data_IF_219034555499
#
_entry.id   IF_219034555499
#
_cell.length_a   1.000
_cell.length_b   1.000
_cell.length_c   1.000
_cell.angle_alpha   90.00
_cell.angle_beta   90.00
_cell.angle_gamma   90.00
#
_symmetry.space_group_name_H-M   'P 1'
#
loop_
_entity.id
_entity.type
_entity.pdbx_description
1 polymer ?
#
# COMPACT_ATOMS: atom_id res chain seq x y z
N UNK A 1 -6.88 22.84 13.16
CA UNK A 1 -5.99 22.61 12.19
C UNK A 1 -7.10 22.58 10.85
N UNK A 2 -6.48 22.42 9.22
CA UNK A 2 -6.67 22.75 8.03
C UNK A 2 -7.03 20.74 7.80
N UNK A 3 -7.70 20.24 7.15
CA UNK A 3 -8.30 19.08 7.18
C UNK A 3 -8.91 18.59 5.80
N UNK A 4 -9.09 17.46 4.96
CA UNK A 4 -9.40 17.28 3.99
C UNK A 4 -10.46 16.19 4.12
N UNK A 5 -12.17 16.57 4.28
CA UNK A 5 -12.65 15.87 4.89
C UNK A 5 -13.72 14.99 3.84
N UNK A 6 -14.29 13.68 3.67
CA UNK A 6 -15.08 13.28 3.38
C UNK A 6 -16.58 13.07 4.30
N UNK A 7 -17.94 13.81 3.83
CA UNK A 7 -19.01 13.92 4.52
C UNK A 7 -19.51 13.27 3.63
N UNK A 8 -19.79 12.40 2.57
CA UNK A 8 -20.54 11.31 2.51
C UNK A 8 -19.95 10.72 1.15
N UNK A 9 -20.06 9.03 1.13
CA UNK A 9 -19.77 8.00 0.05
C UNK A 9 -20.49 8.56 -1.39
N UNK A 10 -19.91 8.34 -2.24
CA UNK A 10 -20.37 8.75 -3.38
C UNK A 10 -19.86 7.50 -4.41
N UNK A 11 -20.52 6.94 -4.97
CA UNK A 11 -19.98 5.79 -6.21
C UNK A 11 -19.25 6.29 -7.32
N UNK A 12 -19.83 7.74 -7.68
CA UNK A 12 -19.20 8.23 -8.87
C UNK A 12 -18.00 9.00 -8.15
N UNK A 13 -17.59 9.51 -6.58
CA UNK A 13 -16.79 10.06 -6.50
C UNK A 13 -17.01 11.32 -6.01
N UNK A 14 -16.99 11.56 -5.39
CA UNK A 14 -17.18 13.13 -4.53
C UNK A 14 -15.89 14.27 -4.07
N UNK A 15 -15.97 15.23 -4.18
CA UNK A 15 -15.46 15.50 -3.72
C UNK A 15 -14.25 16.22 -1.86
N UNK A 16 -13.89 16.01 -1.59
CA UNK A 16 -13.35 16.41 -0.20
C UNK A 16 -13.62 18.13 -0.23
N UNK A 17 -14.41 18.32 1.12
CA UNK A 17 -14.59 19.49 1.55
C UNK A 17 -12.66 20.15 2.51
N UNK A 18 -12.07 20.91 2.09
CA UNK A 18 -10.32 21.20 2.97
C UNK A 18 -11.85 22.55 3.98
N UNK A 19 -11.46 21.85 5.61
CA UNK A 19 -12.14 22.74 6.04
C UNK A 19 -11.07 23.00 7.42
N UNK A 20 -11.52 23.56 8.70
CA UNK A 20 -11.03 23.55 9.55
C UNK A 20 -11.96 22.55 10.84
N UNK A 21 -10.99 22.20 11.30
CA UNK A 21 -11.46 20.83 12.07
C UNK A 21 -10.40 21.37 13.69
N UNK A 22 -10.68 20.24 14.70
CA UNK A 22 -10.33 20.69 16.16
C UNK A 22 -8.99 19.74 16.05
N UNK A 23 -7.75 20.37 16.58
CA UNK A 23 -6.71 19.44 16.81
C UNK A 23 -6.78 18.18 17.44
N UNK A 24 -6.59 17.21 17.24
CA UNK A 24 -6.77 15.81 17.48
C UNK A 24 -5.79 15.91 18.79
N UNK A 25 -6.51 15.03 20.43
CA UNK A 25 -5.39 14.91 20.86
C UNK A 25 -5.74 13.20 20.79
N UNK A 26 -3.83 13.66 21.32
CA UNK A 26 -3.24 11.65 21.20
C UNK A 26 -3.94 10.74 22.73
N UNK A 27 -4.06 10.11 22.41
CA UNK A 27 -4.52 8.88 23.73
C UNK A 27 -2.87 8.39 24.43
N UNK A 28 -3.36 7.76 25.43
CA UNK A 28 -1.94 7.31 26.43
C UNK A 28 -0.94 6.48 25.32
N UNK A 29 -0.79 5.91 24.25
CA UNK A 29 -0.22 5.22 23.42
C UNK A 29 -0.36 5.94 22.14
N UNK A 30 -1.08 7.03 21.82
CA UNK A 30 -0.65 7.49 20.91
C UNK A 30 0.33 8.90 20.65
N UNK A 31 0.93 9.34 19.49
CA UNK A 31 1.81 10.44 19.66
C UNK A 31 0.89 11.63 18.26
N UNK A 32 0.84 12.69 19.05
CA UNK A 32 0.43 14.15 17.99
C UNK A 32 1.78 14.09 16.91
N UNK A 33 1.37 13.83 15.41
CA UNK A 33 2.53 14.48 14.93
C UNK A 33 1.78 15.55 13.89
N UNK A 34 2.92 16.77 13.66
CA UNK A 34 2.34 17.47 12.56
C UNK A 34 3.21 16.78 11.13
N UNK A 35 2.30 17.01 10.60
CA UNK A 35 2.25 16.25 9.14
C UNK A 35 3.02 17.07 8.44
N UNK A 36 3.91 16.96 7.77
CA UNK A 36 4.70 17.55 6.66
C UNK A 36 4.18 17.08 5.24
N UNK A 37 4.15 16.26 4.91
CA UNK A 37 3.78 15.21 3.51
C UNK A 37 2.69 14.47 3.62
N UNK A 38 1.94 14.22 3.19
CA UNK A 38 0.66 12.84 3.10
C UNK A 38 1.10 12.40 1.52
N UNK A 39 0.80 10.83 1.53
CA UNK A 39 1.10 10.82 0.07
C UNK A 39 -0.69 9.89 -0.26
N UNK A 40 -0.88 10.52 -1.87
CA UNK A 40 -2.21 9.83 -2.06
C UNK A 40 -2.22 8.44 -3.03
N UNK A 41 -3.28 7.38 -3.01
CA UNK A 41 -2.88 6.41 -2.71
C UNK A 41 -4.54 5.90 -3.69
N UNK A 42 -4.14 5.04 -4.80
CA UNK A 42 -5.86 4.44 -4.97
C UNK A 42 -6.66 4.46 -4.10
N UNK A 43 -6.33 3.61 -2.81
CA UNK A 43 -7.19 3.40 -1.38
C UNK A 43 -7.98 4.26 -1.37
N UNK A 44 -7.38 5.47 -1.15
CA UNK A 44 -8.18 6.52 -0.80
C UNK A 44 -9.65 6.63 -1.87
N UNK A 45 -9.66 6.94 -2.94
CA UNK A 45 -10.35 6.64 -4.14
C UNK A 45 -11.81 5.78 -3.31
N UNK A 46 -10.93 4.28 -3.45
CA UNK A 46 -11.97 3.32 -2.90
C UNK A 46 -12.67 3.46 -1.83
N UNK A 47 -12.24 4.50 -0.96
CA UNK A 47 -12.98 4.85 0.67
C UNK A 47 -14.14 6.11 0.28
N UNK A 48 -13.70 6.83 -0.87
CA UNK A 48 -14.38 7.71 -1.15
C UNK A 48 -15.65 7.33 -1.97
N UNK A 49 -15.56 6.27 -2.74
CA UNK A 49 -16.43 5.60 -2.68
C UNK A 49 -17.20 4.50 -2.51
N UNK A 50 -16.85 4.66 -1.16
CA UNK A 50 -17.40 3.50 -0.39
C UNK A 50 -17.31 1.38 -0.86
N UNK A 51 -16.51 1.70 -1.77
CA UNK A 51 -16.05 0.16 -2.16
C UNK A 51 -15.32 -0.81 -0.94
N UNK A 52 -14.51 -0.39 0.63
CA UNK A 52 -14.26 -0.95 1.32
C UNK A 52 -14.97 -1.28 2.77
N UNK A 53 -16.56 -0.38 2.55
CA UNK A 53 -17.30 -0.43 3.57
C UNK A 53 -17.55 -1.87 4.44
N UNK A 54 -17.68 -2.85 3.70
CA UNK A 54 -17.42 -4.25 4.46
C UNK A 54 -16.59 -4.78 5.21
N UNK A 55 -15.05 -4.00 4.71
CA UNK A 55 -14.11 -4.17 5.65
C UNK A 55 -14.13 -3.32 6.72
N UNK A 56 -13.86 -2.10 6.13
CA UNK A 56 -13.50 -0.64 7.12
C UNK A 56 -14.62 -0.10 7.15
N UNK A 57 -15.69 -0.21 8.33
CA UNK A 57 -17.07 1.16 7.89
C UNK A 57 -16.65 2.05 8.68
N UNK A 58 -16.14 3.04 8.01
CA UNK A 58 -15.69 4.38 8.11
C UNK A 58 -17.13 4.95 9.05
N UNK A 59 -17.29 5.92 9.59
CA UNK A 59 -18.09 6.45 10.16
C UNK A 59 -18.07 8.01 9.70
N UNK A 60 -18.92 8.64 9.17
CA UNK A 60 -18.82 10.09 8.68
C UNK A 60 -18.97 11.02 9.39
N UNK A 61 -18.77 12.06 9.60
CA UNK A 61 -17.69 12.88 8.43
C UNK A 61 -16.16 12.29 8.77
N UNK A 62 -15.26 12.06 7.93
CA UNK A 62 -14.12 11.24 7.79
C UNK A 62 -12.98 12.36 7.36
N UNK A 63 -11.71 12.50 8.13
CA UNK A 63 -10.35 13.01 7.41
C UNK A 63 -9.78 11.80 6.44
N UNK A 64 -9.94 12.62 5.97
CA UNK A 64 -9.03 11.21 4.72
C UNK A 64 -7.55 11.43 4.44
N UNK A 65 -7.07 10.09 4.19
CA UNK A 65 -5.73 10.11 4.16
C UNK A 65 -5.47 9.12 4.38
N UNK A 66 -4.24 7.73 3.96
CA UNK A 66 -3.89 6.58 4.59
C UNK A 66 -1.95 6.30 5.09
N UNK A 67 -1.44 7.67 4.43
CA UNK A 67 -0.08 7.47 4.91
C UNK A 67 0.55 8.92 5.00
N UNK A 68 1.38 9.16 5.36
CA UNK A 68 2.53 10.43 5.55
C UNK A 68 3.62 10.38 6.10
N UNK A 69 4.65 11.46 6.07
CA UNK A 69 5.45 11.90 7.25
C UNK A 69 5.64 12.76 7.84
N UNK A 70 5.63 13.09 8.59
CA UNK A 70 6.02 13.93 9.68
C UNK A 70 6.82 14.44 10.99
N UNK A 71 6.56 15.45 11.81
CA UNK A 71 7.49 15.44 13.06
C UNK A 71 6.27 15.33 14.31
N UNK A 72 6.92 14.57 15.11
CA UNK A 72 6.05 14.19 16.80
C UNK A 72 6.52 15.71 17.14
N UNK A 73 4.81 16.30 17.84
CA UNK A 73 4.81 17.48 18.80
C UNK A 73 4.27 17.22 19.61
N UNK A 74 3.80 15.92 20.27
CA UNK A 74 3.70 15.42 21.42
C UNK A 74 3.16 14.12 21.86
N UNK A 75 3.94 13.49 22.82
CA UNK A 75 3.67 12.12 22.87
C UNK A 75 2.48 11.78 24.31
N UNK A 76 1.73 10.71 23.94
CA UNK A 76 0.83 10.00 25.29
C UNK A 76 2.00 9.43 26.54
N UNK A 77 1.22 9.26 27.24
CA UNK A 77 2.31 9.14 28.57
C UNK A 77 2.48 8.11 28.58
N UNK A 78 1.88 6.92 27.89
CA UNK A 78 2.70 5.07 27.80
C UNK A 78 3.04 5.25 26.27
N UNK A 79 3.50 6.13 25.75
CA UNK A 79 4.54 6.09 24.26
C UNK A 79 5.79 5.68 24.84
N UNK A 80 6.65 5.20 24.41
CA UNK A 80 7.92 4.26 24.73
C UNK A 80 8.84 4.46 23.57
N UNK A 81 8.51 4.22 22.29
CA UNK A 81 9.10 4.60 21.13
C UNK A 81 9.35 6.09 20.25
N UNK A 82 9.11 6.67 20.59
CA UNK A 82 9.06 8.11 19.96
C UNK A 82 8.86 9.22 20.75
N UNK A 83 9.69 10.19 20.82
CA UNK A 83 10.09 11.71 21.69
C UNK A 83 9.43 12.78 20.75
N UNK A 84 9.40 13.89 21.40
CA UNK A 84 8.88 14.90 20.09
C UNK A 84 10.54 15.87 19.88
N UNK A 85 9.79 16.05 18.57
CA UNK A 85 11.09 16.06 17.43
C UNK A 85 11.41 14.89 16.61
N UNK A 86 11.14 13.74 16.69
CA UNK A 86 11.40 12.58 16.08
C UNK A 86 10.94 12.67 14.64
N UNK A 87 11.26 12.19 13.63
CA UNK A 87 11.02 12.86 12.35
C UNK A 87 10.38 11.18 11.83
N UNK A 88 9.08 11.12 12.21
CA UNK A 88 8.20 9.95 11.64
C UNK A 88 7.96 9.57 10.58
N UNK A 89 7.31 8.57 9.85
CA UNK A 89 6.82 8.18 9.06
C UNK A 89 5.59 6.72 9.43
N UNK A 90 4.48 6.88 8.59
CA UNK A 90 3.79 5.25 8.91
C UNK A 90 2.44 5.44 7.93
N UNK A 91 1.82 4.36 7.69
CA UNK A 91 0.50 4.30 7.10
C UNK A 91 -0.18 4.20 8.39
N UNK A 92 -1.25 5.12 8.62
CA UNK A 92 -2.22 5.55 9.56
C UNK A 92 -3.08 4.25 9.88
N UNK A 93 -3.36 4.09 11.40
CA UNK A 93 -4.49 2.70 11.40
C UNK A 93 -5.86 2.61 10.52
N UNK A 94 -6.07 1.54 10.49
CA UNK A 94 -7.24 0.47 9.30
C UNK A 94 -8.08 1.47 9.60
N UNK A 95 -8.39 1.67 11.48
CA UNK A 95 -9.77 2.08 12.05
C UNK A 95 -9.78 3.77 12.12
N UNK A 96 -8.56 4.29 11.72
CA UNK A 96 -8.23 5.78 12.74
C UNK A 96 -7.65 6.62 11.40
N UNK A 97 -8.09 6.50 10.01
CA UNK A 97 -7.63 7.00 9.36
C UNK A 97 -7.39 8.64 9.53
N UNK A 98 -6.59 9.96 8.48
CA UNK A 98 -6.38 10.84 8.26
C UNK A 98 -5.56 11.77 7.99
N UNK A 99 -4.68 11.40 7.29
CA UNK A 99 -3.26 12.13 6.87
C UNK A 99 -3.28 12.84 6.14
N UNK A 100 -4.25 13.98 5.50
CA UNK A 100 -4.94 14.92 4.99
C UNK A 100 -4.91 15.95 5.51
N UNK A 101 -4.50 16.22 6.88
CA UNK A 101 -4.38 16.99 7.80
C UNK A 101 -3.61 17.55 8.32
N UNK A 102 -2.98 18.76 8.28
CA UNK A 102 -1.91 19.57 9.74
C UNK A 102 -1.27 18.69 10.62
N UNK A 103 -2.36 17.92 11.20
CA UNK A 103 -1.99 16.75 11.87
C UNK A 103 -2.82 15.80 12.30
N UNK A 104 -2.24 15.07 13.03
CA UNK A 104 -2.66 13.47 13.50
C UNK A 104 -2.66 12.86 14.56
N UNK A 105 -3.25 12.32 15.51
CA UNK A 105 -2.99 11.44 16.36
C UNK A 105 -2.86 10.19 16.00
N UNK A 106 -1.74 9.32 15.92
CA UNK A 106 -1.66 7.88 15.58
C UNK A 106 -0.64 7.11 16.51
N UNK A 107 -1.25 5.69 16.75
CA UNK A 107 -0.78 5.14 17.74
C UNK A 107 0.65 4.77 17.33
N UNK A 108 1.48 4.76 18.50
CA UNK A 108 3.18 4.81 18.18
C UNK A 108 3.22 3.26 17.57
N UNK A 109 2.74 1.71 17.43
CA UNK A 109 3.20 0.80 16.90
C UNK A 109 2.46 0.81 15.28
N UNK A 110 1.78 2.15 14.84
CA UNK A 110 1.88 2.33 13.57
C UNK A 110 2.72 3.11 12.63
N UNK A 111 4.07 3.58 13.52
CA UNK A 111 4.83 4.46 13.05
C UNK A 111 6.39 3.82 13.19
N UNK A 112 7.31 4.69 12.32
CA UNK A 112 8.76 4.66 12.20
C UNK A 112 9.81 5.31 12.60
N UNK A 113 10.95 5.89 12.64
CA UNK A 113 11.74 6.65 12.46
C UNK A 113 11.92 6.49 11.09
N UNK A 114 12.21 7.66 10.31
CA UNK A 114 12.17 8.22 9.16
C UNK A 114 13.98 7.69 8.88
N UNK A 115 14.35 7.53 7.79
CA UNK A 115 15.76 6.74 7.41
C UNK A 115 16.53 8.79 7.45
N UNK A 116 17.79 8.68 7.81
CA UNK A 116 18.28 10.11 7.56
C UNK A 116 18.29 10.47 6.09
N UNK A 117 18.61 9.51 4.96
CA UNK A 117 18.51 9.50 3.83
C UNK A 117 17.06 10.09 3.23
N UNK A 118 16.31 10.06 3.58
CA UNK A 118 14.70 10.42 3.34
C UNK A 118 14.38 11.57 3.04
N UNK A 119 13.95 12.29 2.51
CA UNK A 119 13.18 13.33 2.87
C UNK A 119 11.86 13.71 3.37
N UNK A 120 10.72 14.08 3.93
CA UNK A 120 9.47 14.15 4.33
C UNK A 120 8.98 13.84 3.01
N UNK A 121 9.05 14.44 1.83
CA UNK A 121 8.48 13.91 0.73
C UNK A 121 8.73 12.34 0.14
N UNK A 122 9.75 12.16 0.09
CA UNK A 122 10.37 10.91 -0.33
C UNK A 122 9.38 9.97 0.93
N UNK A 123 9.54 10.13 2.33
CA UNK A 123 9.25 8.94 3.42
C UNK A 123 7.96 8.53 2.95
N UNK A 124 6.82 9.83 2.68
CA UNK A 124 5.78 9.93 2.62
C UNK A 124 4.86 9.26 1.74
N UNK A 125 5.91 8.91 0.55
CA UNK A 125 5.50 7.86 -0.77
C UNK A 125 5.86 6.22 0.13
N UNK A 126 6.46 5.74 0.82
CA UNK A 126 7.12 4.55 0.88
C UNK A 126 5.74 3.85 2.35
N UNK A 127 5.36 3.88 3.05
CA UNK A 127 4.57 3.21 4.13
C UNK A 127 3.77 2.24 3.41
N UNK A 128 2.79 2.89 2.65
CA UNK A 128 1.12 1.89 2.17
C UNK A 128 1.99 0.50 1.36
N UNK A 129 3.07 0.95 0.44
CA UNK A 129 3.09 0.83 -0.45
C UNK A 129 4.49 -0.66 -0.11
N UNK A 130 5.69 -0.11 0.62
CA UNK A 130 6.42 -1.09 1.33
C UNK A 130 5.52 -2.02 2.19
N UNK A 131 4.90 -1.84 2.94
CA UNK A 131 4.20 -2.51 3.75
C UNK A 131 3.17 -3.77 3.30
N UNK A 132 2.51 -3.11 1.89
CA UNK A 132 1.70 -3.69 1.01
C UNK A 132 2.71 -5.24 0.38
N UNK A 133 3.58 -4.55 -0.07
CA UNK A 133 4.96 -5.58 -0.82
C UNK A 133 5.61 -6.72 0.48
N UNK A 134 5.44 -6.13 2.12
CA UNK A 134 6.35 -7.10 3.25
C UNK A 134 4.92 -7.78 3.55
N UNK A 135 3.87 -8.38 3.28
CA UNK A 135 2.80 -8.09 4.07
C UNK A 135 2.16 -9.07 2.94
N UNK A 136 2.12 -9.23 1.62
CA UNK A 136 2.27 -9.92 0.77
C UNK A 136 3.40 -10.79 0.79
N UNK A 137 4.58 -10.76 1.05
CA UNK A 137 5.66 -11.69 1.41
C UNK A 137 5.25 -12.84 2.37
N UNK A 138 4.73 -12.28 3.81
CA UNK A 138 4.66 -12.89 4.91
C UNK A 138 3.28 -13.71 4.70
N UNK A 139 2.76 -13.48 3.86
CA UNK A 139 1.43 -14.51 3.30
C UNK A 139 2.11 -15.55 2.35
N UNK A 140 3.00 -15.02 1.57
CA UNK A 140 3.80 -16.13 0.19
C UNK A 140 4.71 -17.09 1.31
N UNK A 141 5.59 -16.26 2.11
CA UNK A 141 6.50 -16.93 2.85
C UNK A 141 7.72 -17.58 2.08
N UNK A 142 8.04 -16.55 0.83
CA UNK A 142 9.34 -17.23 0.14
C UNK A 142 10.43 -17.48 0.64
N UNK A 143 10.84 -18.58 -0.16
CA UNK A 143 12.63 -19.00 -0.01
C UNK A 143 13.05 -18.64 -0.80
N UNK A 144 14.77 -17.96 -0.03
CA UNK A 144 15.65 -17.75 -1.40
C UNK A 144 15.77 -18.82 -2.48
N UNK A 145 16.23 -18.17 -3.99
CA UNK A 145 16.31 -18.82 -4.71
C UNK A 145 14.97 -19.30 -5.61
N UNK A 146 13.56 -18.98 -5.11
CA UNK A 146 12.34 -18.86 -5.68
C UNK A 146 12.46 -17.72 -6.38
N UNK A 147 11.20 -18.20 -7.42
CA UNK A 147 10.63 -16.64 -8.77
C UNK A 147 9.50 -16.23 -8.26
N UNK A 148 9.45 -15.11 -8.10
CA UNK A 148 8.01 -14.43 -8.25
C UNK A 148 7.45 -13.76 -9.58
N UNK A 149 6.45 -13.59 -10.02
CA UNK A 149 6.05 -12.42 -10.82
C UNK A 149 5.28 -11.70 -10.10
N UNK A 150 5.77 -9.91 -10.22
CA UNK A 150 4.96 -9.22 -9.87
C UNK A 150 4.24 -8.28 -10.97
N UNK A 151 2.56 -9.02 -11.09
CA UNK A 151 2.21 -8.17 -12.32
C UNK A 151 1.83 -6.84 -11.87
N UNK A 152 2.39 -5.79 -13.09
CA UNK A 152 1.88 -4.16 -13.17
C UNK A 152 3.45 -3.63 -12.10
N UNK A 153 4.35 -4.25 -12.26
CA UNK A 153 5.56 -3.92 -11.82
C UNK A 153 6.15 -2.55 -12.01
N UNK A 154 5.75 -2.18 -12.74
CA UNK A 154 6.04 -0.39 -13.03
C UNK A 154 5.63 0.71 -12.50
N UNK A 155 4.28 0.27 -11.63
CA UNK A 155 4.40 1.29 -10.97
C UNK A 155 4.54 1.76 -9.31
N UNK A 156 3.96 2.68 -8.55
CA UNK A 156 4.65 2.89 -7.12
C UNK A 156 4.38 1.55 -6.64
N UNK A 157 3.60 0.30 -6.25
CA UNK A 157 4.32 -0.72 -5.83
C UNK A 157 5.16 -1.51 -5.98
N UNK A 158 5.12 -2.01 -6.75
CA UNK A 158 6.18 -2.65 -7.85
C UNK A 158 7.77 -2.04 -7.75
N UNK A 159 8.01 -0.29 -7.52
CA UNK A 159 9.17 0.46 -6.83
C UNK A 159 9.24 -0.27 -5.51
N UNK A 160 8.24 -0.84 -4.87
CA UNK A 160 8.41 -1.02 -3.49
C UNK A 160 8.80 -2.69 -3.39
N UNK A 161 8.04 -3.19 -4.00
CA UNK A 161 8.09 -4.46 -4.18
C UNK A 161 9.21 -5.43 -4.58
N UNK A 162 9.87 -5.64 -5.81
CA UNK A 162 10.69 -5.77 -6.59
C UNK A 162 12.15 -5.75 -5.36
N UNK A 163 12.56 -4.51 -5.17
CA UNK A 163 13.76 -4.48 -4.32
C UNK A 163 13.96 -5.23 -3.28
N UNK A 164 12.47 -5.23 -2.07
CA UNK A 164 11.75 -6.17 -1.43
C UNK A 164 11.95 -8.09 -1.83
N UNK A 165 12.12 -8.16 -2.80
CA UNK A 165 11.66 -9.52 -3.35
C UNK A 165 13.49 -9.88 -3.25
N UNK A 166 14.23 -8.84 -4.11
CA UNK A 166 15.40 -9.22 -4.16
C UNK A 166 16.06 -9.49 -2.86
N UNK A 167 16.05 -8.29 -2.09
CA UNK A 167 16.51 -8.70 -0.35
C UNK A 167 15.96 -10.03 0.19
N UNK A 168 15.18 -10.88 -0.26
CA UNK A 168 14.86 -12.01 -0.22
C UNK A 168 15.15 -13.44 -1.06
N UNK A 169 16.15 -12.45 -1.62
CA UNK A 169 16.84 -13.99 -2.83
C UNK A 169 16.14 -14.46 -3.77
N UNK A 170 15.24 -13.88 -4.02
CA UNK A 170 14.10 -14.21 -5.00
C UNK A 170 14.46 -13.69 -6.31
N UNK A 171 14.17 -14.03 -8.03
CA UNK A 171 14.00 -14.47 -9.09
C UNK A 171 13.03 -13.67 -9.00
N UNK A 172 12.99 -12.18 -9.92
CA UNK A 172 12.05 -11.59 -10.21
C UNK A 172 11.24 -11.29 -11.46
N UNK A 173 10.32 -11.39 -11.91
CA UNK A 173 9.75 -11.85 -13.37
C UNK A 173 8.40 -10.22 -12.98
N UNK A 174 8.47 -9.45 -14.11
CA UNK A 174 7.42 -8.31 -14.04
C UNK A 174 6.90 -7.80 -14.98
N UNK A 175 5.83 -7.57 -15.30
CA UNK A 175 5.68 -6.76 -16.67
C UNK A 175 5.26 -5.06 -16.79
N UNK A 176 5.22 -4.73 -17.64
CA UNK A 176 4.70 -3.15 -18.01
C UNK A 176 5.01 -2.60 -19.55
N UNK A 177 5.33 -1.30 -19.66
CA UNK A 177 5.10 -0.56 -21.13
C UNK A 177 6.77 -0.84 -21.01
N UNK A 178 7.16 -0.89 -21.98
CA UNK A 178 8.51 -0.53 -22.60
C UNK A 178 9.37 0.81 -22.14
N UNK A 179 8.55 1.60 -22.01
CA UNK A 179 9.46 3.15 -21.35
C UNK A 179 9.50 2.91 -20.12
N UNK A 180 9.38 2.11 -19.30
CA UNK A 180 9.84 1.85 -17.63
C UNK A 180 10.62 0.67 -17.30
N UNK A 181 11.10 -0.36 -18.40
CA UNK A 181 11.87 -1.33 -19.17
C UNK A 181 13.34 -1.24 -17.72
N UNK A 182 13.97 -0.17 -18.10
CA UNK A 182 15.24 0.16 -17.60
C UNK A 182 15.25 0.43 -15.76
N UNK A 183 14.13 1.26 -15.96
CA UNK A 183 14.01 1.79 -14.85
C UNK A 183 13.82 0.39 -13.68
N UNK A 184 12.52 -1.03 -14.00
CA UNK A 184 12.40 -2.02 -12.87
C UNK A 184 13.44 -2.68 -13.34
N UNK A 185 14.77 -2.60 -13.94
CA UNK A 185 16.49 -3.29 -14.10
C UNK A 185 16.47 -3.02 -13.03
N UNK A 186 16.85 -1.96 -13.28
CA UNK A 186 17.65 -1.05 -12.17
C UNK A 186 16.85 -1.44 -10.69
N UNK A 187 15.44 -1.31 -10.44
CA UNK A 187 15.34 -2.08 -8.82
C UNK A 187 15.46 -3.48 -8.82
N UNK A 188 16.09 -4.44 -9.67
CA UNK A 188 16.87 -5.43 -9.18
C UNK A 188 15.23 -6.50 -10.76
N UNK A 189 14.84 -6.38 -11.07
CA UNK A 189 13.97 -7.22 -12.02
C UNK A 189 14.86 -7.97 -12.94
N UNK A 190 14.84 -9.67 -12.54
CA UNK A 190 15.72 -10.09 -13.39
C UNK A 190 15.16 -10.65 -14.84
N UNK A 191 13.47 -10.53 -14.96
CA UNK A 191 12.94 -10.06 -16.23
C UNK A 191 11.91 -9.45 -16.61
N UNK A 192 11.70 -8.62 -17.81
CA UNK A 192 10.82 -7.66 -17.45
C UNK A 192 9.76 -8.31 -19.46
N UNK A 193 8.60 -7.82 -19.16
CA UNK A 193 7.94 -8.23 -20.24
C UNK A 193 7.10 -7.33 -20.74
N UNK A 194 6.98 -6.92 -21.90
CA UNK A 194 6.44 -5.85 -22.48
C UNK A 194 5.22 -6.19 -23.23
N UNK A 195 4.11 -5.57 -22.38
CA UNK A 195 2.70 -6.38 -22.66
C UNK A 195 1.89 -6.28 -23.83
N UNK A 196 2.68 -5.20 -24.85
CA UNK A 196 2.11 -4.83 -25.90
C UNK A 196 2.99 -5.63 -27.16
N UNK A 197 3.91 -6.17 -26.56
CA UNK A 197 5.01 -6.96 -27.68
C UNK A 197 4.72 -8.91 -26.85
N UNK A 198 4.67 -9.09 -25.64
CA UNK A 198 4.60 -10.54 -25.55
C UNK A 198 3.33 -10.82 -24.50
N UNK A 199 2.91 -11.80 -24.22
CA UNK A 199 1.44 -12.30 -23.55
C UNK A 199 1.84 -12.83 -22.20
N UNK A 200 2.59 -12.42 -21.16
CA UNK A 200 3.49 -13.38 -20.13
C UNK A 200 2.60 -14.68 -19.59
N UNK A 201 1.53 -14.80 -19.54
CA UNK A 201 0.91 -15.98 -20.27
C UNK A 201 1.50 -17.54 -20.77
N UNK A 202 2.30 -17.09 -21.95
CA UNK A 202 2.69 -17.63 -22.55
C UNK A 202 4.24 -17.94 -22.38
N UNK A 203 5.08 -16.93 -22.31
CA UNK A 203 6.17 -17.07 -21.91
C UNK A 203 6.63 -17.50 -20.31
N UNK A 204 5.48 -17.15 -19.81
CA UNK A 204 6.09 -17.65 -17.96
C UNK A 204 5.75 -19.09 -17.85
N UNK A 205 6.47 -19.78 -17.22
CA UNK A 205 5.83 -20.79 -16.78
C UNK A 205 6.36 -21.11 -15.27
N UNK A 206 5.35 -22.28 -14.52
CA UNK A 206 5.72 -22.38 -13.03
C UNK A 206 6.56 -21.53 -12.33
N UNK A 207 6.31 -20.22 -12.20
CA UNK A 207 6.54 -19.36 -11.73
C UNK A 207 5.70 -20.05 -9.82
N UNK A 208 6.65 -19.73 -8.95
CA UNK A 208 6.79 -20.05 -7.44
C UNK A 208 5.52 -19.09 -6.69
N UNK A 209 5.64 -17.48 -6.81
CA UNK A 209 4.56 -16.55 -6.45
C UNK A 209 4.37 -15.97 -7.82
N UNK A 210 3.11 -15.52 -7.22
CA UNK A 210 2.08 -14.30 -8.26
C UNK A 210 2.06 -13.14 -7.07
N UNK A 211 2.39 -11.86 -7.08
CA UNK A 211 1.99 -10.88 -6.83
C UNK A 211 0.77 -9.79 -7.58
N UNK A 212 -0.37 -9.87 -7.60
CA UNK A 212 -1.23 -9.63 -7.93
C UNK A 212 -1.77 -7.91 -7.96
N UNK A 213 -1.17 -6.93 -8.51
CA UNK A 213 -1.88 -5.83 -8.64
C UNK A 213 -2.71 -5.21 -9.77
N UNK A 214 -3.17 -6.12 -10.72
CA UNK A 214 -4.02 -5.38 -12.01
C UNK A 214 -5.32 -6.23 -11.94
N UNK A 215 -5.71 -7.23 -10.72
CA UNK A 215 -7.02 -7.98 -10.40
C UNK A 215 -7.91 -9.07 -11.47
N UNK A 216 -9.03 -8.90 -11.35
CA UNK A 216 -9.89 -9.55 -12.15
C UNK A 216 -9.78 -10.47 -13.55
N UNK A 217 -9.49 -9.68 -14.33
CA UNK A 217 -9.06 -9.54 -15.55
C UNK A 217 -7.55 -10.60 -15.65
N UNK A 218 -6.73 -10.36 -15.19
CA UNK A 218 -5.63 -11.23 -15.02
C UNK A 218 -5.54 -12.24 -14.81
N UNK A 219 -6.49 -12.65 -13.18
CA UNK A 219 -6.02 -13.58 -12.19
C UNK A 219 -6.11 -14.72 -13.06
N UNK A 220 -6.84 -15.40 -14.28
CA UNK A 220 -6.87 -16.45 -14.87
C UNK A 220 -5.95 -16.69 -15.66
N UNK A 221 -5.16 -15.87 -16.04
CA UNK A 221 -3.69 -15.66 -16.27
C UNK A 221 -2.65 -15.81 -15.70
N UNK A 222 -2.61 -15.07 -14.69
CA UNK A 222 -2.02 -15.34 -13.23
C UNK A 222 -1.42 -16.62 -12.64
N UNK A 223 -2.91 -17.29 -12.82
CA UNK A 223 -3.47 -18.62 -11.96
C UNK A 223 -2.27 -19.49 -13.47
N UNK A 224 -2.22 -19.57 -14.35
CA UNK A 224 -1.71 -20.52 -15.68
C UNK A 224 -0.17 -20.28 -14.99
N UNK A 225 0.60 -19.42 -14.76
CA UNK A 225 1.54 -19.47 -14.69
C UNK A 225 2.05 -19.42 -13.76
N UNK A 226 1.43 -19.62 -12.74
CA UNK A 226 1.81 -20.08 -11.40
C UNK A 226 1.80 -21.66 -11.23
N UNK A 227 3.11 -22.14 -10.51
CA UNK A 227 3.32 -23.59 -10.74
C UNK A 227 2.12 -24.46 -9.65
N UNK A 228 1.71 -25.90 -9.51
CA UNK A 228 0.94 -26.30 -9.08
C UNK A 228 1.92 -26.16 -7.67
N UNK A 229 0.87 -25.82 -6.55
CA UNK A 229 1.63 -25.89 -5.39
C UNK A 229 1.36 -24.34 -4.96
N UNK A 230 1.90 -23.30 -5.67
CA UNK A 230 2.50 -21.83 -5.80
C UNK A 230 1.35 -20.97 -5.04
N UNK A 231 1.92 -20.18 -4.31
CA UNK A 231 0.97 -18.94 -4.11
C UNK A 231 0.64 -17.83 -4.86
N UNK A 232 -0.37 -17.16 -4.81
CA UNK A 232 -0.89 -16.06 -5.36
C UNK A 232 -1.74 -15.01 -4.13
N UNK A 233 -1.07 -14.16 -4.06
CA UNK A 233 -1.80 -12.53 -3.71
C UNK A 233 -2.36 -11.72 -4.03
N UNK A 234 -3.79 -11.08 -4.08
CA UNK A 234 -4.26 -10.35 -4.85
C UNK A 234 -4.40 -9.12 -4.05
N UNK A 235 -4.11 -7.94 -4.39
CA UNK A 235 -4.93 -6.90 -3.99
C UNK A 235 -5.97 -6.01 -4.63
N UNK A 236 -6.67 -6.52 -5.49
CA UNK A 236 -7.54 -6.25 -6.83
C UNK A 236 -8.59 -7.15 -6.97
N UNK A 237 -7.85 -8.63 -6.34
CA UNK A 237 -9.45 -9.46 -6.47
C UNK A 237 -10.41 -9.38 -5.37
N UNK A 238 -11.21 -10.28 -5.65
CA UNK A 238 -12.08 -10.57 -4.19
C UNK A 238 -11.53 -10.70 -3.08
N UNK A 239 -11.68 -10.47 -2.00
CA UNK A 239 -11.88 -10.91 -0.77
C UNK A 239 -12.52 -12.23 -0.21
N UNK A 240 -11.50 -13.43 0.04
CA UNK A 240 -12.27 -14.42 0.18
C UNK A 240 -11.81 -14.89 2.03
N UNK A 241 -12.37 -16.29 2.26
CA UNK A 241 -12.59 -16.66 3.87
C UNK A 241 -11.20 -16.47 4.25
N UNK A 242 -10.02 -16.99 3.51
CA UNK A 242 -8.82 -16.76 4.17
C UNK A 242 -8.08 -15.27 4.81
N UNK A 243 -8.38 -14.40 3.53
CA UNK A 243 -8.73 -13.10 4.09
C UNK A 243 -9.11 -12.38 5.38
N UNK A 244 -10.67 -12.86 5.17
CA UNK A 244 -11.85 -12.56 6.19
C UNK A 244 -11.32 -13.23 7.81
N UNK A 245 -10.49 -14.66 8.00
CA UNK A 245 -10.47 -15.35 9.24
C UNK A 245 -8.95 -14.22 9.46
N UNK A 246 -7.94 -14.16 8.41
CA UNK A 246 -6.52 -13.15 8.85
C UNK A 246 -7.02 -11.88 9.66
N UNK A 247 -8.21 -11.01 9.14
CA UNK A 247 -8.51 -10.19 9.69
C UNK A 247 -9.08 -10.21 10.47
N UNK A 248 -9.55 -11.16 11.24
CA UNK A 248 -10.51 -11.25 12.50
C UNK A 248 -11.58 -10.95 12.03
N UNK A 249 -12.26 -10.64 11.06
CA UNK A 249 -13.73 -10.51 10.49
C UNK A 249 -14.47 -11.24 11.61
N UNK A 250 -16.24 -10.53 11.61
CA UNK A 250 -16.94 -11.05 12.15
C UNK A 250 -17.47 -12.51 11.81
N UNK A 251 -17.96 -14.09 12.10
CA UNK A 251 -18.59 -14.98 11.75
C UNK A 251 -19.25 -14.84 10.20
N UNK A 252 -20.09 -13.65 10.42
CA UNK A 252 -20.78 -13.30 9.04
C UNK A 252 -19.78 -13.28 8.10
N UNK A 253 -19.24 -11.93 8.14
CA UNK A 253 -18.30 -11.46 7.06
C UNK A 253 -17.80 -12.46 6.54
N UNK A 254 -16.93 -13.53 7.32
CA UNK A 254 -15.81 -14.88 6.56
C UNK A 254 -17.18 -15.51 6.03
N UNK A 255 -18.16 -15.84 6.20
CA UNK A 255 -18.88 -16.62 5.17
C UNK A 255 -19.32 -16.06 4.16
N UNK A 256 -19.93 -14.87 3.96
CA UNK A 256 -19.55 -13.46 2.68
C UNK A 256 -19.11 -13.06 2.05
N UNK A 257 -17.48 -13.59 2.43
CA UNK A 257 -16.46 -13.15 1.57
C UNK A 257 -15.96 -14.43 1.13
N UNK A 258 -15.89 -16.01 1.92
CA UNK A 258 -16.06 -16.92 1.23
C UNK A 258 -16.43 -17.45 0.48
N UNK A 259 -18.11 -16.87 0.58
CA UNK A 259 -18.48 -17.08 -0.97
C UNK A 259 -17.81 -15.87 -2.39
N UNK A 260 -17.90 -14.58 -1.68
CA UNK A 260 -17.43 -13.46 -2.72
C UNK A 260 -16.20 -14.14 -3.58
N UNK A 261 -15.18 -15.08 -2.58
CA UNK A 261 -14.00 -15.46 -3.52
C UNK A 261 -13.55 -16.68 -3.99
N UNK A 262 -15.18 -17.27 -3.78
CA UNK A 262 -15.15 -18.82 -4.08
C UNK A 262 -14.81 -19.05 -5.33
N UNK A 263 -14.84 -18.58 -6.40
CA UNK A 263 -14.25 -18.48 -7.93
C UNK A 263 -12.87 -18.54 -8.18
N UNK A 264 -12.11 -17.68 -7.27
CA UNK A 264 -10.43 -17.75 -7.23
C UNK A 264 -9.82 -18.86 -6.26
N UNK A 265 -10.66 -19.11 -5.33
CA UNK A 265 -10.53 -20.49 -4.22
C UNK A 265 -10.30 -21.62 -5.25
N UNK A 266 -11.77 -21.90 -6.10
CA UNK A 266 -11.61 -23.37 -6.86
C UNK A 266 -10.54 -22.97 -7.97
N UNK A 267 -10.22 -22.27 -8.60
CA UNK A 267 -9.02 -22.00 -9.47
C UNK A 267 -8.07 -21.89 -9.25
N UNK A 268 -7.45 -22.18 -7.71
CA UNK A 268 -6.66 -22.31 -7.21
C UNK A 268 -6.68 -23.64 -6.90
N UNK A 269 -7.45 -24.30 -6.23
CA UNK A 269 -7.69 -25.07 -5.76
C UNK A 269 -7.50 -26.63 -7.04
N UNK A 270 -7.85 -26.49 -8.34
CA UNK A 270 -7.43 -27.15 -9.00
C UNK A 270 -6.24 -27.37 -9.45
N UNK A 271 -5.09 -26.65 -9.01
CA UNK A 271 -3.73 -27.12 -9.81
C UNK A 271 -3.00 -27.27 -7.85
N UNK A 272 -3.48 -27.39 -6.70
CA UNK A 272 -3.33 -27.23 -5.62
C UNK A 272 -2.38 -25.97 -5.17
N UNK A 273 -2.87 -25.10 -5.64
CA UNK A 273 -2.30 -23.76 -5.57
C UNK A 273 -3.04 -22.80 -4.45
N UNK A 274 -2.42 -21.67 -4.00
CA UNK A 274 -3.40 -20.84 -2.63
C UNK A 274 -3.49 -19.40 -3.40
N UNK A 275 -4.72 -19.14 -2.76
CA UNK A 275 -5.12 -17.70 -3.67
C UNK A 275 -5.44 -16.88 -2.15
N UNK A 276 -4.83 -15.70 -1.83
CA UNK A 276 -5.25 -14.49 -0.69
C UNK A 276 -4.98 -13.29 -1.57
N UNK A 277 -6.14 -12.92 -0.60
CA UNK A 277 -6.66 -11.52 -0.65
C UNK A 277 -5.78 -10.70 0.26
N UNK A 278 -5.12 -9.76 -0.35
CA UNK A 278 -4.74 -8.84 1.31
C UNK A 278 -5.14 -7.15 1.25
N UNK A 279 -5.46 -6.65 2.16
CA UNK A 279 -5.73 -5.01 2.29
C UNK A 279 -4.70 -5.45 3.51
N UNK A 280 -3.89 -3.69 3.19
CA UNK A 280 -2.78 -3.99 3.72
C UNK A 280 -3.10 -3.03 5.10
N UNK A 281 -2.54 -3.46 6.77
CA UNK A 281 -2.67 -2.56 7.44
C UNK A 281 -1.38 -2.11 7.95
N UNK A 282 -1.34 -1.21 9.12
CA UNK A 282 -0.31 -0.85 9.75
C UNK A 282 0.53 -1.80 10.35
N UNK A 283 1.73 -1.53 10.71
CA UNK A 283 2.57 -2.10 10.98
C UNK A 283 4.16 -1.31 11.13
N UNK A 284 4.22 -0.64 12.41
CA UNK A 284 5.87 0.16 12.69
C UNK A 284 6.67 -0.55 12.47
N UNK A 285 6.63 -1.87 12.68
CA UNK A 285 7.78 -2.81 12.62
C UNK A 285 8.21 -2.98 11.56
N UNK A 286 7.44 -3.77 10.82
CA UNK A 286 7.87 -4.29 9.15
C UNK A 286 8.42 -2.83 8.57
N UNK A 287 8.32 -1.58 8.67
CA UNK A 287 9.00 -0.25 8.53
C UNK A 287 9.92 -0.04 8.83
N UNK A 288 10.43 -0.54 9.98
CA UNK A 288 11.89 -0.91 11.22
C UNK A 288 12.78 -1.57 10.55
N UNK A 289 12.21 -2.63 10.03
CA UNK A 289 12.65 -4.02 9.57
C UNK A 289 13.30 -3.26 7.79
N UNK A 290 12.10 -2.53 7.18
CA UNK A 290 12.47 -2.46 5.94
C UNK A 290 13.52 -1.06 6.21
N UNK A 291 13.83 -0.50 6.88
CA UNK A 291 15.08 0.62 7.24
C UNK A 291 16.22 0.03 7.52
N UNK A 292 16.70 -1.16 8.06
CA UNK A 292 17.23 -2.11 7.62
C UNK A 292 17.95 -3.07 6.83
N UNK A 293 17.10 -3.23 5.98
CA UNK A 293 17.11 -3.69 4.70
C UNK A 293 17.84 -2.57 3.83
N UNK A 294 17.15 -1.69 3.77
CA UNK A 294 17.51 -0.41 2.83
C UNK A 294 18.52 0.92 3.77
N UNK A 295 19.53 1.68 3.63
CA UNK A 295 20.32 2.93 3.95
C UNK A 295 20.84 3.06 3.26
N UNK A 296 21.86 4.38 3.81
CA UNK A 296 22.29 5.33 2.77
C UNK A 296 23.47 4.46 1.91
N UNK A 297 23.86 3.61 2.08
CA UNK A 297 24.55 2.51 1.19
C UNK A 297 23.90 1.51 0.13
N UNK A 298 22.45 1.45 0.23
CA UNK A 298 21.92 0.55 -0.43
C UNK A 298 20.01 1.19 -0.31
N UNK A 299 19.90 2.82 -0.76
CA UNK A 299 18.92 3.24 -0.60
C UNK A 299 17.63 2.87 -1.07
N UNK A 300 16.74 2.63 -0.29
CA UNK A 300 15.37 2.39 -1.11
C UNK A 300 15.03 3.75 -1.91
N UNK A 301 14.75 2.91 -3.64
CA UNK A 301 14.38 4.25 -4.72
C UNK A 301 13.00 4.66 -3.98
N UNK A 302 12.66 5.99 -4.18
CA UNK A 302 11.00 6.77 -3.95
C UNK A 302 11.20 7.65 -5.23
N UNK A 303 10.19 7.78 -5.90
CA UNK A 303 9.64 8.33 -7.23
C UNK A 303 8.18 9.18 -7.03
N UNK A 304 8.44 10.72 -6.46
CA UNK A 304 7.16 11.30 -6.92
C UNK A 304 7.20 11.90 -7.90
N UNK A 305 5.63 11.61 -8.61
CA UNK A 305 5.45 12.51 -9.86
C UNK A 305 4.98 13.33 -9.97
N UNK A 306 4.02 14.03 -8.34
CA UNK A 306 3.39 15.41 -8.54
C UNK A 306 3.38 15.23 -7.27
N UNK A 307 3.41 17.25 -6.75
CA UNK A 307 3.33 17.56 -5.85
C UNK A 307 1.86 18.61 -5.76
N UNK A 308 1.26 18.69 -4.78
CA UNK A 308 -0.32 19.08 -4.31
C UNK A 308 -0.23 20.11 -2.74
N UNK A 309 -0.44 21.22 -2.78
CA UNK A 309 -1.15 21.46 -1.62
C UNK A 309 -2.58 20.74 -1.52
N UNK A 310 -2.52 20.83 0.08
CA UNK A 310 -4.02 20.13 0.76
C UNK A 310 -4.98 21.27 0.14
N UNK A 311 -5.32 22.25 -0.54
CA UNK A 311 -6.63 23.03 -0.96
C UNK A 311 -6.72 22.29 -2.15
N UNK A 312 -5.14 21.70 -3.07
CA UNK A 312 -5.59 20.92 -4.34
C UNK A 312 -6.09 18.92 -4.16
N UNK A 313 -6.37 18.96 -2.91
CA UNK A 313 -6.45 17.20 -2.36
C UNK A 313 -7.32 17.05 -3.69
N UNK A 314 -8.38 17.42 -4.19
CA UNK A 314 -9.45 16.65 -5.31
C UNK A 314 -8.96 16.77 -6.55
N UNK A 315 -7.83 17.36 -6.90
CA UNK A 315 -6.62 17.32 -7.98
C UNK A 315 -5.71 16.00 -7.94
N UNK A 316 -5.06 15.82 -6.59
CA UNK A 316 -4.53 15.06 -6.45
C UNK A 316 -5.26 13.21 -6.45
N UNK A 317 -6.29 13.23 -6.46
CA UNK A 317 -7.29 12.37 -5.99
C UNK A 317 -7.56 12.09 -7.95
N UNK A 318 -7.81 12.66 -8.42
CA UNK A 318 -8.24 12.61 -9.62
C UNK A 318 -6.48 12.03 -10.20
N UNK A 319 -5.65 12.47 -10.00
CA UNK A 319 -4.25 12.57 -10.67
C UNK A 319 -4.36 11.12 -10.30
N UNK A 320 -4.70 10.88 -9.12
CA UNK A 320 -4.62 9.07 -8.87
C UNK A 320 -5.41 8.17 -9.76
N UNK A 321 -6.84 8.26 -9.32
CA UNK A 321 -7.79 8.07 -10.44
C UNK A 321 -7.69 7.67 -11.94
N UNK A 322 -6.58 8.36 -12.45
CA UNK A 322 -6.68 8.46 -13.99
C UNK A 322 -5.36 7.31 -14.22
N UNK A 323 -4.48 6.85 -12.99
CA UNK A 323 -3.87 5.66 -13.09
C UNK A 323 -2.32 5.99 -14.15
N UNK A 324 -2.16 7.38 -14.29
CA UNK A 324 -0.94 7.82 -15.48
C UNK A 324 0.08 8.00 -14.77
N UNK A 325 0.05 8.41 -13.28
CA UNK A 325 1.38 8.83 -12.67
C UNK A 325 2.61 7.57 -12.48
N UNK A 326 3.44 8.30 -12.33
CA UNK A 326 5.06 7.45 -12.91
C UNK A 326 5.83 7.27 -11.75
N UNK A 327 5.68 7.65 -10.32
CA UNK A 327 5.15 7.84 -9.15
C UNK A 327 4.59 7.86 -8.01
N UNK A 328 4.83 8.24 -7.33
CA UNK A 328 3.39 9.08 -6.38
C UNK A 328 3.16 10.12 -6.11
N UNK A 329 2.55 10.97 -6.18
CA UNK A 329 1.46 11.85 -6.21
C UNK A 329 1.26 12.36 -4.36
N UNK A 330 1.50 13.18 -3.83
CA UNK A 330 1.78 13.50 -2.76
C UNK A 330 1.15 15.37 -2.57
N UNK A 331 1.10 15.73 -1.11
CA UNK A 331 0.20 16.33 -0.99
C UNK A 331 1.25 16.83 0.58
N UNK A 332 2.10 18.15 0.09
CA UNK A 332 2.32 19.44 1.33
C UNK A 332 1.37 19.78 2.01
N UNK A 333 1.54 19.49 3.83
CA UNK A 333 0.40 20.33 4.80
C UNK A 333 1.29 21.59 4.83
N UNK A 334 3.13 21.38 4.99
CA UNK A 334 3.88 22.74 5.61
C UNK A 334 4.28 23.52 4.35
N UNK A 335 3.57 24.12 4.25
CA UNK A 335 4.16 25.68 3.79
C UNK A 335 5.75 25.83 3.98
N UNK A 336 6.80 26.27 2.92
CA UNK A 336 8.14 26.75 3.10
C UNK A 336 8.05 27.41 4.08
#
# INVERSE_FOLDING_TARGET
MKAAVLNNYDKNGTKLEVREMALPSPDDHEVLVKVCTAAVNPLDNMIIRGEVKLIVPYKLPLIMGNEFSGIVEKAGASVTKFKVGDRVYGRMPLAKIGAFAEYAAVAENALAIIPDYLSFDEAATVPLTALTAMQAFEIMKPKSGETIFISGGTGSLGAMAIPIAKSLGLTVYTNGSADNEERVKELGADRFIDYKKENYAEVLKDVDYVLDTLGDRELPNEFKVLKRGGSLVSLRGLPNGRFAKRAGLSFIKQLLFKLAGSKYDKMAAAKNQTYDFLFVHEDGSQLEKLSKIFNAENPLETSIDTIYTLAQVNEALDKVKQGKSKGKTIIKLVEK
#
